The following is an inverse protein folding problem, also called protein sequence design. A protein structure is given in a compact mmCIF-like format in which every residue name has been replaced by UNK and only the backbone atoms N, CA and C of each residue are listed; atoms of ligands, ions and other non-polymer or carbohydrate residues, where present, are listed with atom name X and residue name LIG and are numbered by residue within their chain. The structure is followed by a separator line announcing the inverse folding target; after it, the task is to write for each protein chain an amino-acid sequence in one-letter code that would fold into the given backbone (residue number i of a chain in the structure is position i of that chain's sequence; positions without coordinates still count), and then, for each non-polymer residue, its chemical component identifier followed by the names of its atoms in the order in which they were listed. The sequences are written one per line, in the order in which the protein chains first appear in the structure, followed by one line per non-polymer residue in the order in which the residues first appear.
data_IF_948341906448
#
_entry.id   IF_948341906448
#
_cell.length_a   1.000
_cell.length_b   1.000
_cell.length_c   1.000
_cell.angle_alpha   90.00
_cell.angle_beta   90.00
_cell.angle_gamma   90.00
#
_symmetry.space_group_name_H-M   'P 1'
#
loop_
_entity.id
_entity.type
_entity.pdbx_description
1 polymer ?
#
# COMPACT_ATOMS: atom_id res chain seq x y z
N UNK A 1 -25.87 9.15 -5.65
CA UNK A 1 -25.98 8.10 -4.47
C UNK A 1 -24.14 7.88 -4.06
N UNK A 2 -24.16 9.03 -3.10
CA UNK A 2 -22.19 8.86 -2.71
C UNK A 2 -22.54 7.88 -1.49
N UNK A 3 -22.31 6.36 -2.29
CA UNK A 3 -21.53 5.73 -1.48
C UNK A 3 -19.95 6.16 -0.96
N UNK A 4 -20.35 6.70 0.44
CA UNK A 4 -18.61 7.07 1.29
C UNK A 4 -17.83 5.98 0.95
N UNK A 5 -17.00 5.71 0.07
CA UNK A 5 -15.91 4.16 -0.35
C UNK A 5 -15.31 4.38 0.47
N UNK A 6 -15.90 3.21 1.87
CA UNK A 6 -15.44 2.50 2.77
C UNK A 6 -13.94 1.98 2.25
N UNK A 7 -13.02 2.15 2.89
CA UNK A 7 -11.97 1.62 2.75
C UNK A 7 -11.86 0.72 3.04
N UNK A 8 -11.00 -0.53 2.57
CA UNK A 8 -11.06 -1.84 2.21
C UNK A 8 -9.44 -1.92 3.49
N UNK A 9 -10.47 -2.73 4.41
CA UNK A 9 -8.76 -2.83 5.54
C UNK A 9 -8.41 -4.25 5.15
N UNK A 10 -7.31 -4.88 6.00
CA UNK A 10 -6.56 -5.92 5.65
C UNK A 10 -7.46 -7.13 6.07
N UNK A 11 -8.26 -6.96 7.02
CA UNK A 11 -8.93 -7.90 7.17
C UNK A 11 -10.03 -8.19 6.07
N UNK A 12 -10.60 -7.42 5.58
CA UNK A 12 -10.94 -7.80 4.49
C UNK A 12 -10.39 -8.41 3.32
N UNK A 13 -9.00 -8.03 2.73
CA UNK A 13 -8.58 -8.45 2.12
C UNK A 13 -8.11 -9.99 2.33
N UNK A 14 -7.91 -10.23 3.84
CA UNK A 14 -7.55 -11.98 4.36
C UNK A 14 -8.74 -12.44 4.00
N UNK A 15 -10.19 -12.21 3.82
CA UNK A 15 -11.32 -12.49 4.55
C UNK A 15 -11.80 -12.74 2.55
N UNK A 16 -11.52 -12.20 1.94
CA UNK A 16 -11.45 -12.28 0.37
C UNK A 16 -10.34 -13.31 -0.38
N UNK A 17 -9.96 -14.25 0.86
CA UNK A 17 -9.24 -15.81 0.21
C UNK A 17 -10.15 -16.38 0.55
N UNK A 18 -10.70 -16.77 1.63
CA UNK A 18 -12.07 -17.31 2.59
C UNK A 18 -12.99 -17.60 1.22
N UNK A 19 -13.56 -16.50 0.23
CA UNK A 19 -14.17 -16.86 -0.29
C UNK A 19 -15.68 -16.03 0.28
N UNK A 20 -15.21 -15.96 1.58
CA UNK A 20 -16.42 -15.33 2.42
C UNK A 20 -17.15 -13.86 1.69
N UNK A 21 -16.59 -13.43 1.13
CA UNK A 21 -17.22 -12.06 -0.12
C UNK A 21 -17.53 -12.34 -0.98
N UNK A 22 -17.37 -13.65 -1.70
CA UNK A 22 -17.44 -13.70 -3.35
C UNK A 22 -16.37 -13.44 -3.73
N UNK A 23 -16.68 -12.99 -5.25
CA UNK A 23 -15.74 -12.78 -6.44
C UNK A 23 -14.94 -11.12 -5.75
N UNK A 24 -13.59 -11.19 -5.70
CA UNK A 24 -12.79 -10.19 -4.96
C UNK A 24 -11.85 -9.61 -6.20
N UNK A 25 -12.24 -8.65 -6.63
CA UNK A 25 -10.75 -7.68 -7.72
C UNK A 25 -9.75 -7.22 -6.74
N UNK A 26 -8.85 -7.59 -6.38
CA UNK A 26 -7.63 -6.93 -6.21
C UNK A 26 -6.69 -6.68 -7.39
N UNK A 27 -6.36 -5.07 -7.04
CA UNK A 27 -5.55 -4.78 -8.18
C UNK A 27 -4.53 -3.68 -7.32
N UNK A 28 -3.45 -3.82 -7.89
CA UNK A 28 -2.17 -3.22 -7.70
C UNK A 28 -1.71 -1.53 -8.51
N UNK A 29 -1.91 -0.68 -7.88
CA UNK A 29 -1.62 0.58 -8.50
C UNK A 29 -0.88 1.35 -8.23
N UNK A 30 0.18 2.32 -9.58
CA UNK A 30 1.33 2.43 -9.23
C UNK A 30 0.96 4.17 -8.80
N UNK A 31 1.77 4.20 -7.57
CA UNK A 31 1.33 6.00 -7.27
C UNK A 31 2.18 7.15 -7.50
N UNK A 32 1.54 8.05 -8.25
CA UNK A 32 2.21 9.20 -8.44
C UNK A 32 1.55 10.01 -7.62
N UNK A 33 3.74 11.02 -7.49
CA UNK A 33 3.00 12.18 -6.49
C UNK A 33 4.24 11.71 -5.07
N UNK A 34 4.72 10.47 -5.12
CA UNK A 34 5.63 10.14 -3.85
C UNK A 34 7.05 10.40 -4.44
N UNK A 35 8.38 9.98 -3.61
CA UNK A 35 9.45 10.36 -3.76
C UNK A 35 10.06 9.20 -4.35
N UNK A 36 8.92 8.36 -4.35
CA UNK A 36 9.53 6.93 -4.89
C UNK A 36 8.42 5.79 -6.23
N UNK A 37 8.56 5.30 -6.74
CA UNK A 37 7.65 4.27 -7.30
C UNK A 37 6.71 2.96 -6.28
N UNK A 38 6.08 4.29 -5.49
CA UNK A 38 5.35 3.48 -4.23
C UNK A 38 4.07 2.84 -5.25
N UNK A 39 3.79 1.62 -4.87
CA UNK A 39 2.50 1.05 -4.96
C UNK A 39 1.08 1.15 -3.67
N UNK A 40 0.24 0.96 -4.32
CA UNK A 40 -1.18 0.71 -3.68
C UNK A 40 -2.10 -0.20 -4.01
N UNK A 41 -3.08 -0.67 -3.38
CA UNK A 41 -3.55 -1.77 -3.55
C UNK A 41 -5.30 -1.38 -3.24
N UNK A 42 -5.72 -1.68 -4.14
CA UNK A 42 -7.32 -1.74 -4.27
C UNK A 42 -8.04 -2.75 -3.75
N UNK A 43 -9.12 -3.02 -3.65
CA UNK A 43 -10.21 -4.16 -3.27
C UNK A 43 -11.51 -3.47 -3.73
N UNK A 44 -11.81 -4.37 -4.59
CA UNK A 44 -13.34 -4.03 -5.13
C UNK A 44 -13.04 -2.51 -5.59
N UNK A 45 -12.08 -2.26 -6.09
CA UNK A 45 -11.67 -0.15 -6.28
C UNK A 45 -12.02 0.73 -5.11
N UNK A 46 -11.84 -0.27 -4.13
CA UNK A 46 -11.73 0.38 -2.37
C UNK A 46 -10.06 0.39 -1.97
N UNK A 47 -9.45 1.75 -1.72
CA UNK A 47 -8.29 1.70 -1.37
C UNK A 47 -7.65 0.66 0.28
N UNK A 48 -6.70 -0.03 0.07
CA UNK A 48 -6.56 -0.72 1.22
C UNK A 48 -6.09 -0.10 2.24
N UNK A 49 -6.31 0.30 3.20
CA UNK A 49 -6.24 1.07 4.62
C UNK A 49 -5.51 -0.04 5.49
N UNK A 50 -4.42 0.17 6.55
CA UNK A 50 -4.32 -0.63 8.06
C UNK A 50 -5.31 -0.75 8.63
N UNK A 51 -5.64 -0.85 9.75
CA UNK A 51 -6.61 -1.37 10.98
C UNK A 51 -6.55 0.31 11.88
N UNK A 52 -5.71 1.22 11.56
CA UNK A 52 -5.65 2.41 12.41
C UNK A 52 -6.18 3.58 11.40
N UNK A 53 -6.57 3.23 9.86
CA UNK A 53 -7.36 4.16 8.76
C UNK A 53 -6.04 4.31 7.83
N UNK A 54 -5.16 4.51 7.93
CA UNK A 54 -3.78 4.64 7.26
C UNK A 54 -4.07 3.51 5.84
N UNK A 55 -3.39 4.93 4.65
CA UNK A 55 -3.72 4.13 3.22
C UNK A 55 -2.30 3.22 3.52
N UNK A 56 -2.06 2.05 3.15
CA UNK A 56 -1.12 1.14 2.88
C UNK A 56 -0.66 1.28 1.28
N UNK A 57 0.97 1.63 1.91
CA UNK A 57 1.48 1.70 0.20
C UNK A 57 2.61 0.71 0.58
N UNK A 58 3.44 0.44 -0.79
CA UNK A 58 4.80 -0.29 -0.37
C UNK A 58 5.46 0.83 -1.45
N UNK A 59 7.22 0.78 -0.90
CA UNK A 59 8.15 1.02 -1.73
C UNK A 59 8.27 0.13 -3.22
N UNK A 60 8.27 -0.77 -3.09
CA UNK A 60 8.37 -1.60 -4.43
C UNK A 60 7.42 -2.91 -5.11
N UNK A 61 7.33 -3.30 -5.79
CA UNK A 61 6.31 -4.45 -6.57
C UNK A 61 6.48 -5.53 -5.68
N UNK A 62 7.63 -5.92 -4.96
CA UNK A 62 8.32 -7.31 -4.56
C UNK A 62 7.85 -7.13 -3.03
N UNK A 63 7.62 -5.60 -2.28
CA UNK A 63 6.81 -5.69 -1.07
C UNK A 63 5.46 -6.09 -1.70
N UNK A 64 5.08 -5.81 -2.35
CA UNK A 64 3.39 -5.74 -2.34
C UNK A 64 3.37 -7.20 -2.36
N UNK A 65 3.94 -7.70 -3.50
CA UNK A 65 3.70 -9.38 -3.70
C UNK A 65 3.90 -9.96 -2.40
N UNK A 66 4.86 -9.97 -1.96
CA UNK A 66 5.09 -10.63 -0.62
C UNK A 66 4.51 -10.19 0.18
N UNK A 67 3.49 -9.28 0.37
CA UNK A 67 2.16 -8.93 1.35
C UNK A 67 1.21 -9.67 1.20
N UNK A 68 1.00 -9.96 -0.25
CA UNK A 68 -0.20 -10.49 -0.95
C UNK A 68 0.33 -12.18 -0.89
N UNK A 69 1.23 -12.34 -1.26
CA UNK A 69 1.68 -14.27 -0.41
C UNK A 69 1.77 -14.34 0.77
N UNK A 70 2.03 -13.82 1.67
CA UNK A 70 1.67 -14.02 3.41
C UNK A 70 -0.05 -14.32 3.44
N UNK A 71 -0.97 -13.48 2.76
CA UNK A 71 -2.23 -13.74 2.56
C UNK A 71 -2.67 -14.69 1.66
N UNK A 72 -1.92 -15.19 1.24
CA UNK A 72 -1.86 -16.30 0.14
C UNK A 72 -2.72 -16.09 -0.98
N UNK A 73 -2.85 -14.67 -1.70
CA UNK A 73 -3.40 -14.11 -2.95
C UNK A 73 -2.76 -14.26 -3.94
N UNK A 74 -3.45 -15.35 -4.75
CA UNK A 74 -2.75 -15.78 -6.42
C UNK A 74 -3.33 -14.52 -7.29
N UNK A 75 -4.45 -13.96 -7.34
CA UNK A 75 -5.14 -13.22 -8.50
C UNK A 75 -5.17 -11.89 -8.18
N UNK A 76 -4.05 -10.97 -8.33
CA UNK A 76 -3.60 -9.65 -8.57
C UNK A 76 -3.90 -9.31 -9.88
N UNK A 77 -4.23 -8.08 -10.57
CA UNK A 77 -4.04 -7.14 -11.42
C UNK A 77 -3.35 -6.19 -11.34
N UNK A 78 -2.58 -5.75 -12.35
CA UNK A 78 -2.49 -4.18 -12.71
C UNK A 78 -3.31 -3.56 -12.89
N UNK A 79 -3.30 -2.36 -12.28
CA UNK A 79 -4.36 -1.38 -12.42
C UNK A 79 -3.74 0.04 -12.83
N UNK A 80 -4.04 1.22 -13.22
CA UNK A 80 -3.65 2.41 -13.69
C UNK A 80 -2.91 2.91 -12.48
N UNK A 81 -2.40 3.76 -13.04
CA UNK A 81 -1.36 4.93 -12.05
C UNK A 81 -2.27 5.86 -11.67
N UNK A 82 -2.61 5.81 -10.24
CA UNK A 82 -3.25 7.26 -9.64
C UNK A 82 -2.48 7.90 -8.81
N UNK A 83 -2.39 9.22 -8.64
CA UNK A 83 -2.46 9.96 -7.60
C UNK A 83 -2.50 9.84 -6.49
N UNK A 84 -1.43 9.90 -5.30
CA UNK A 84 -1.60 9.52 -3.99
C UNK A 84 -3.24 10.23 -3.08
N UNK A 85 -3.95 10.03 -2.76
CA UNK A 85 -5.16 10.12 -2.21
C UNK A 85 -4.78 10.84 -1.25
N UNK A 86 -5.33 11.75 -0.96
CA UNK A 86 -4.56 12.89 -0.56
C UNK A 86 -4.88 12.98 1.45
N UNK A 87 -5.77 12.46 1.47
CA UNK A 87 -7.03 12.55 2.89
C UNK A 87 -6.87 11.66 3.80
N UNK A 88 -5.69 10.71 3.89
CA UNK A 88 -5.47 9.96 5.44
C UNK A 88 -4.02 9.57 5.53
N UNK A 89 -3.22 9.56 6.58
CA UNK A 89 -1.82 9.18 6.64
C UNK A 89 -1.37 8.28 6.14
N UNK A 90 -0.21 7.67 5.20
CA UNK A 90 -0.26 6.44 4.43
C UNK A 90 0.77 5.70 5.72
N UNK A 91 0.61 4.78 5.29
CA UNK A 91 1.76 3.53 6.66
C UNK A 91 2.44 2.56 5.11
N UNK A 92 3.58 3.00 5.10
CA UNK A 92 4.49 2.67 3.87
C UNK A 92 5.25 1.26 4.75
N UNK A 93 5.16 -0.21 3.50
CA UNK A 93 5.57 -1.30 3.63
C UNK A 93 6.69 -1.40 2.86
N UNK A 94 7.93 -1.61 3.80
CA UNK A 94 8.89 -2.09 3.12
C UNK A 94 9.59 -4.02 2.98
N UNK A 95 10.09 -4.17 1.53
CA UNK A 95 10.59 -5.65 2.36
C UNK A 95 12.11 -5.37 2.57
N UNK A 96 12.57 -5.82 3.71
CA UNK A 96 13.60 -6.48 4.51
C UNK A 96 13.53 -7.65 4.52
N UNK A 97 15.50 -8.07 5.09
CA UNK A 97 16.33 -9.45 4.81
C UNK A 97 15.67 -10.40 5.83
N UNK A 98 14.39 -10.11 6.67
CA UNK A 98 13.15 -10.40 7.95
C UNK A 98 11.68 -10.36 7.29
N UNK A 99 11.72 -10.28 5.95
CA UNK A 99 10.13 -9.61 5.61
C UNK A 99 9.93 -8.72 5.42
N UNK A 100 8.37 -9.02 5.23
CA UNK A 100 7.70 -7.68 5.26
C UNK A 100 7.81 -6.56 6.56
N UNK A 101 7.97 -5.45 6.57
CA UNK A 101 7.91 -4.17 7.70
C UNK A 101 7.58 -2.75 7.33
N UNK A 102 7.36 -2.19 8.57
CA UNK A 102 6.33 -0.81 8.24
C UNK A 102 8.17 -0.11 8.29
N UNK A 103 8.06 1.08 7.43
CA UNK A 103 8.89 1.99 7.13
C UNK A 103 8.98 3.14 8.77
N UNK A 104 9.83 2.88 9.55
CA UNK A 104 9.63 3.25 10.59
C UNK A 104 9.78 5.03 10.52
N UNK A 105 10.88 5.26 9.50
CA UNK A 105 11.27 6.65 9.31
C UNK A 105 12.40 7.08 10.07
N UNK A 106 12.89 6.22 10.64
CA UNK A 106 14.38 6.24 11.43
C UNK A 106 15.63 5.59 10.63
N UNK A 107 15.97 6.23 9.92
CA UNK A 107 17.11 5.53 8.83
C UNK A 107 18.05 6.38 9.04
N UNK A 108 19.40 6.12 9.53
CA UNK A 108 20.93 6.95 9.89
C UNK A 108 20.63 7.73 8.48
N UNK A 109 21.94 8.37 8.79
CA UNK A 109 22.41 9.52 7.77
C UNK A 109 23.20 9.10 6.87
N UNK A 110 22.50 8.87 5.55
CA UNK A 110 23.96 8.80 4.59
C UNK A 110 23.20 9.60 3.34
N UNK A 111 24.52 10.51 3.71
CA UNK A 111 24.97 12.02 2.82
C UNK A 111 23.35 12.73 1.82
N UNK A 112 23.50 13.86 2.13
CA UNK A 112 22.39 15.21 1.68
C UNK A 112 22.78 15.39 0.15
N UNK A 113 21.32 15.20 -0.40
CA UNK A 113 21.14 16.53 -1.26
C UNK A 113 19.70 16.76 -2.00
N UNK A 114 19.26 17.69 -1.60
CA UNK A 114 18.18 18.37 -2.13
C UNK A 114 16.73 18.22 -1.34
N UNK A 115 16.40 19.23 -0.38
CA UNK A 115 14.92 19.38 0.19
C UNK A 115 14.08 19.41 -0.94
N UNK A 116 12.92 18.85 -0.58
CA UNK A 116 11.94 18.90 -0.64
C UNK A 116 10.69 17.92 0.25
N UNK A 117 10.07 18.80 0.63
CA UNK A 117 9.23 17.92 2.69
C UNK A 117 8.46 16.89 1.27
N UNK A 118 8.73 15.22 1.30
CA UNK A 118 7.78 14.35 1.57
C UNK A 118 7.40 13.92 2.60
N UNK A 119 6.01 13.68 2.13
CA UNK A 119 5.07 13.68 3.48
C UNK A 119 4.98 11.37 3.96
N UNK A 120 6.18 11.57 3.16
CA UNK A 120 6.80 9.85 3.71
C UNK A 120 7.96 9.99 4.38
N UNK A 121 8.32 9.94 5.66
CA UNK A 121 9.58 9.85 6.14
C UNK A 121 10.71 9.24 4.84
N UNK A 122 11.46 10.74 4.64
CA UNK A 122 12.33 10.13 3.32
C UNK A 122 13.46 9.23 3.79
N UNK A 123 13.39 8.21 3.01
CA UNK A 123 14.45 7.21 3.23
C UNK A 123 13.67 5.74 3.08
N UNK A 124 13.17 5.83 1.61
CA UNK A 124 12.89 4.29 1.28
C UNK A 124 14.33 4.02 0.97
#
# INVERSE_FOLDING_TARGET
MDIKKRHATWLELAAARLSLLGQVRIRLHALTGGCHNCLGITLNGRWLCANDGRLTIFDCREAARRFLELLRIDKVEDGDAVALPSESGVQCMRLGNRGLRVCNGRGTPARASMASQCLVPQGC
#
